data_IF_756219817483
#
_entry.id   IF_756219817483
#
_cell.length_a   1.000
_cell.length_b   1.000
_cell.length_c   1.000
_cell.angle_alpha   90.00
_cell.angle_beta   90.00
_cell.angle_gamma   90.00
#
_symmetry.space_group_name_H-M   'P 1'
#
loop_
_entity.id
_entity.type
_entity.pdbx_description
1 polymer ?
#
# COMPACT_ATOMS: atom_id res chain seq x y z
N UNK A 1 -8.43 15.76 -3.28
CA UNK A 1 -7.23 16.78 -2.98
C UNK A 1 -7.29 17.38 -3.25
N UNK A 2 -7.26 18.20 -4.50
CA UNK A 2 -6.33 19.09 -4.88
C UNK A 2 -7.65 20.18 -4.47
N UNK A 3 -9.00 20.05 -4.59
CA UNK A 3 -10.06 21.30 -4.05
C UNK A 3 -9.70 21.15 -2.34
N UNK A 4 -9.44 19.94 -1.46
CA UNK A 4 -9.41 20.23 -0.32
C UNK A 4 -8.11 21.17 -0.01
N UNK A 5 -7.27 21.22 -0.43
CA UNK A 5 -5.74 21.85 -0.63
C UNK A 5 -6.00 23.44 -1.08
N UNK A 6 -6.96 23.77 -1.97
CA UNK A 6 -7.16 25.03 -2.30
C UNK A 6 -8.26 25.75 -1.16
N UNK A 7 -9.04 24.75 -0.08
CA UNK A 7 -9.75 25.57 0.74
C UNK A 7 -9.21 25.98 2.02
N UNK A 8 -8.12 24.63 1.76
CA UNK A 8 -7.40 25.56 3.26
C UNK A 8 -6.62 27.01 2.41
N UNK A 9 -5.40 26.74 1.50
CA UNK A 9 -4.79 28.05 0.90
C UNK A 9 -5.88 29.06 1.04
N UNK A 10 -7.52 28.84 1.03
CA UNK A 10 -8.19 30.30 0.87
C UNK A 10 -8.36 30.52 2.45
N UNK A 11 -8.70 29.69 2.78
CA UNK A 11 -9.31 30.09 4.35
C UNK A 11 -7.59 30.78 4.57
N UNK A 12 -6.32 30.42 5.12
CA UNK A 12 -4.96 30.77 5.25
C UNK A 12 -5.00 32.42 4.78
N UNK A 13 -5.68 32.21 3.44
CA UNK A 13 -5.18 33.64 2.74
C UNK A 13 -6.40 34.70 3.63
N UNK A 14 -7.28 34.56 4.12
CA UNK A 14 -8.81 35.21 4.36
C UNK A 14 -7.97 35.88 5.62
N UNK A 15 -7.85 34.47 6.83
CA UNK A 15 -7.23 34.55 8.08
C UNK A 15 -6.08 35.46 7.77
N UNK A 16 -4.99 36.28 7.12
CA UNK A 16 -3.83 36.89 6.94
C UNK A 16 -4.76 38.27 6.52
N UNK A 17 -5.90 38.28 5.83
CA UNK A 17 -6.66 39.77 5.25
C UNK A 17 -7.02 39.90 6.44
N UNK A 18 -7.97 38.99 7.34
CA UNK A 18 -8.43 39.79 8.73
C UNK A 18 -7.47 39.87 9.54
N UNK A 19 -6.63 39.88 9.77
CA UNK A 19 -5.44 40.59 10.38
C UNK A 19 -4.80 41.54 10.04
N UNK A 20 -4.40 41.33 9.07
CA UNK A 20 -3.17 42.63 8.10
C UNK A 20 -4.25 43.79 7.60
N UNK A 21 -5.53 43.70 7.09
CA UNK A 21 -6.44 44.45 6.61
C UNK A 21 -7.62 45.31 7.40
N UNK A 22 -7.73 44.46 8.54
CA UNK A 22 -9.36 45.31 9.23
C UNK A 22 -9.03 45.11 10.86
N UNK A 23 -7.55 45.88 11.31
CA UNK A 23 -7.16 46.55 12.30
C UNK A 23 -8.51 47.14 12.88
N UNK A 24 -8.54 48.41 11.94
CA UNK A 24 -9.47 49.37 12.07
C UNK A 24 -11.41 49.02 12.24
N UNK A 25 -11.66 48.38 11.74
CA UNK A 25 -13.57 47.93 11.03
C UNK A 25 -13.35 47.06 11.76
N UNK A 26 -14.83 46.77 12.51
CA UNK A 26 -15.16 45.05 14.00
C UNK A 26 -16.16 44.57 12.89
N UNK A 27 -16.88 45.62 12.09
CA UNK A 27 -17.82 45.28 11.50
C UNK A 27 -17.54 44.20 10.48
N UNK A 28 -16.55 44.67 9.90
CA UNK A 28 -15.59 43.66 8.81
C UNK A 28 -15.01 42.43 9.23
N UNK A 29 -14.16 42.83 9.88
CA UNK A 29 -13.72 41.17 11.10
C UNK A 29 -14.41 40.81 11.71
N UNK A 30 -15.61 41.17 12.24
CA UNK A 30 -16.96 39.54 12.42
C UNK A 30 -17.33 38.78 11.21
N UNK A 31 -17.42 40.05 10.25
CA UNK A 31 -18.00 39.13 8.91
C UNK A 31 -17.11 37.96 8.43
N UNK A 32 -15.75 38.52 8.53
CA UNK A 32 -14.45 37.48 8.05
C UNK A 32 -14.26 36.11 8.98
N UNK A 33 -14.55 36.35 10.24
CA UNK A 33 -14.31 35.76 10.92
C UNK A 33 -15.45 34.31 11.11
N UNK A 34 -16.78 34.95 10.72
CA UNK A 34 -17.65 33.76 10.55
C UNK A 34 -17.39 33.06 9.47
N UNK A 35 -17.29 33.66 7.88
CA UNK A 35 -16.89 33.47 6.96
C UNK A 35 -15.46 32.00 6.94
N UNK A 36 -14.41 32.52 7.61
CA UNK A 36 -13.00 31.73 8.27
C UNK A 36 -14.11 30.48 9.06
N UNK A 37 -14.76 30.64 9.73
CA UNK A 37 -15.57 29.69 10.77
C UNK A 37 -16.24 28.53 9.97
N UNK A 38 -16.61 28.88 8.72
CA UNK A 38 -17.76 28.19 7.85
C UNK A 38 -16.98 27.20 6.84
N UNK A 39 -15.10 27.43 7.02
CA UNK A 39 -14.34 27.23 5.52
C UNK A 39 -13.95 25.84 6.83
N UNK A 40 -13.53 24.58 6.37
CA UNK A 40 -13.86 23.16 7.12
C UNK A 40 -12.22 24.01 7.45
N UNK A 41 -12.31 23.43 8.97
CA UNK A 41 -10.75 23.53 9.44
C UNK A 41 -9.94 22.20 9.62
N UNK A 42 -8.75 22.28 9.73
CA UNK A 42 -7.46 20.95 9.75
C UNK A 42 -8.33 19.93 10.64
N UNK A 43 -9.19 20.55 11.95
CA UNK A 43 -10.48 19.61 12.99
C UNK A 43 -11.00 18.84 11.70
N UNK A 44 -11.83 19.52 10.93
CA UNK A 44 -12.69 18.60 10.06
C UNK A 44 -11.52 17.91 8.90
N UNK A 45 -10.86 17.39 9.62
CA UNK A 45 -10.22 16.02 8.88
C UNK A 45 -11.21 15.25 7.79
N UNK A 46 -10.95 15.60 7.00
CA UNK A 46 -11.41 14.81 5.47
C UNK A 46 -10.96 13.39 6.15
N UNK A 47 -11.75 12.64 6.83
CA UNK A 47 -11.30 11.47 6.75
C UNK A 47 -10.68 11.17 5.31
N UNK A 48 -9.47 10.50 5.74
CA UNK A 48 -8.57 9.71 4.57
C UNK A 48 -9.28 8.83 3.75
N UNK A 49 -9.80 9.02 2.55
CA UNK A 49 -10.32 7.58 2.10
C UNK A 49 -9.93 6.60 2.22
N UNK A 50 -10.84 5.77 2.41
CA UNK A 50 -10.74 4.11 3.38
C UNK A 50 -9.26 3.95 2.17
N UNK A 51 -8.45 3.63 2.97
CA UNK A 51 -6.89 3.12 2.44
C UNK A 51 -7.12 1.74 1.81
N UNK A 52 -7.22 1.25 0.69
CA UNK A 52 -7.30 -0.14 0.21
C UNK A 52 -6.30 -1.11 0.89
N UNK A 53 -7.01 -2.40 1.06
CA UNK A 53 -6.52 -3.66 1.63
C UNK A 53 -5.70 -4.19 0.91
N UNK A 54 -4.33 -4.59 0.62
CA UNK A 54 -3.56 -5.23 -0.40
C UNK A 54 -3.35 -6.38 0.31
N UNK A 55 -3.62 -7.57 -0.16
CA UNK A 55 -2.34 -9.13 0.79
C UNK A 55 -1.92 -9.15 -0.50
N UNK A 56 -0.49 -9.24 -0.05
CA UNK A 56 0.35 -10.38 -0.70
C UNK A 56 0.71 -11.69 -0.37
N UNK A 57 0.91 -12.42 -1.40
CA UNK A 57 0.25 -14.29 -1.19
C UNK A 57 1.87 -14.67 -2.01
N UNK A 58 2.66 -15.61 -0.69
CA UNK A 58 3.07 -16.59 -1.30
C UNK A 58 2.74 -17.84 -0.53
N UNK A 59 4.02 -18.69 -0.83
CA UNK A 59 3.60 -20.52 0.57
C UNK A 59 3.82 -19.58 1.83
N UNK A 60 5.43 -19.63 1.55
CA UNK A 60 5.20 -19.55 3.07
C UNK A 60 5.79 -18.15 4.00
N UNK A 61 5.27 -17.17 3.54
CA UNK A 61 5.38 -15.62 3.93
C UNK A 61 6.79 -15.39 4.51
N UNK A 62 7.75 -15.87 3.88
CA UNK A 62 9.14 -15.68 4.75
C UNK A 62 10.04 -14.50 3.52
N UNK A 63 9.70 -14.26 2.31
CA UNK A 63 10.81 -13.58 1.85
C UNK A 63 9.80 -12.66 0.52
N UNK A 64 9.26 -13.19 -0.45
CA UNK A 64 8.76 -12.23 -1.62
C UNK A 64 7.69 -11.50 -0.82
N UNK A 65 6.49 -12.01 -0.39
CA UNK A 65 4.89 -11.58 0.17
C UNK A 65 6.11 -10.45 1.48
N UNK A 66 6.63 -11.03 2.15
CA UNK A 66 7.27 -9.63 3.46
C UNK A 66 7.89 -8.79 2.54
N UNK A 67 8.45 -8.34 1.37
CA UNK A 67 9.21 -7.94 0.71
C UNK A 67 8.11 -6.94 0.16
N UNK A 68 7.22 -7.21 -0.41
CA UNK A 68 6.05 -6.29 -1.12
C UNK A 68 5.17 -6.11 0.00
N UNK A 69 4.83 -6.41 1.05
CA UNK A 69 4.39 -5.67 2.30
C UNK A 69 4.80 -4.93 2.98
N UNK A 70 5.96 -4.62 3.19
CA UNK A 70 6.99 -3.49 3.57
C UNK A 70 7.87 -2.35 2.67
N UNK A 71 7.91 -2.73 1.37
CA UNK A 71 7.75 -1.80 0.11
C UNK A 71 6.10 -1.30 -0.17
N UNK A 72 5.01 -1.66 -0.11
CA UNK A 72 4.07 -0.62 -0.67
C UNK A 72 3.51 -0.24 0.80
N UNK A 73 3.84 -0.65 2.37
CA UNK A 73 3.80 0.22 3.33
C UNK A 73 4.50 1.39 2.97
N UNK A 74 5.30 1.39 2.52
CA UNK A 74 6.39 2.52 2.52
C UNK A 74 6.33 3.62 1.24
N UNK A 75 6.17 2.59 0.00
CA UNK A 75 5.55 3.65 -1.25
C UNK A 75 4.48 4.47 -0.89
N UNK A 76 3.24 3.86 -0.17
CA UNK A 76 2.12 4.46 -0.43
C UNK A 76 1.59 4.48 0.95
N UNK A 77 2.22 5.18 2.11
CA UNK A 77 1.39 5.23 3.31
C UNK A 77 0.39 5.60 3.42
N UNK A 78 -1.02 5.47 4.12
CA UNK A 78 -1.92 6.28 4.56
C UNK A 78 -2.69 5.72 2.84
N UNK A 79 -2.88 5.75 1.79
CA UNK A 79 -3.01 5.13 0.64
C UNK A 79 -3.61 3.69 0.54
N UNK A 80 -2.61 2.69 1.39
CA UNK A 80 -2.89 1.15 0.96
C UNK A 80 -2.61 0.79 2.67
N UNK A 81 -3.47 -0.19 3.01
CA UNK A 81 -2.99 -1.08 4.18
C UNK A 81 -2.61 -2.43 3.55
N UNK A 82 -1.23 -2.85 3.62
CA UNK A 82 -0.37 -3.63 3.04
C UNK A 82 -0.27 -4.90 3.97
N UNK A 83 -0.75 -6.00 3.60
CA UNK A 83 -0.36 -7.35 4.09
C UNK A 83 0.22 -8.15 3.71
N UNK A 84 0.78 -9.11 4.42
CA UNK A 84 1.17 -10.72 3.55
C UNK A 84 0.72 -11.47 3.82
N UNK A 85 0.93 -12.90 3.89
CA UNK A 85 0.29 -14.30 4.21
C UNK A 85 0.96 -15.16 3.13
N UNK A 86 0.49 -16.53 3.73
CA UNK A 86 0.80 -17.35 3.19
C UNK A 86 0.08 -18.89 3.41
N UNK A 87 -0.01 -20.04 2.55
CA UNK A 87 -0.14 -20.82 2.71
C UNK A 87 -0.07 -21.92 3.56
N UNK A 88 1.24 -22.28 3.94
CA UNK A 88 2.33 -22.57 4.73
C UNK A 88 3.06 -21.84 5.85
N UNK A 89 3.03 -20.85 6.62
CA UNK A 89 3.60 -19.85 7.09
C UNK A 89 4.88 -20.76 7.42
N UNK A 90 5.79 -19.89 7.20
CA UNK A 90 7.11 -20.44 8.01
C UNK A 90 7.49 -20.29 9.54
N UNK A 91 7.55 -21.73 10.00
CA UNK A 91 7.18 -21.10 11.90
C UNK A 91 8.58 -20.74 12.24
N UNK A 92 9.45 -20.34 11.55
CA UNK A 92 10.87 -19.94 11.99
C UNK A 92 10.90 -18.30 11.76
N UNK A 93 9.18 -18.07 10.80
CA UNK A 93 9.27 -16.57 10.67
C UNK A 93 10.23 -15.95 9.25
N UNK A 94 10.30 -14.66 8.64
CA UNK A 94 10.76 -14.20 7.84
C UNK A 94 12.17 -14.69 7.90
N UNK A 95 12.38 -14.98 6.96
CA UNK A 95 14.07 -15.31 6.40
C UNK A 95 15.15 -13.64 6.89
N UNK A 96 16.16 -14.08 8.03
CA UNK A 96 17.03 -12.88 8.64
C UNK A 96 17.61 -12.03 7.40
N UNK A 97 18.28 -13.12 6.50
CA UNK A 97 18.60 -12.34 4.84
C UNK A 97 17.43 -10.96 4.44
N UNK A 98 16.64 -10.93 4.06
CA UNK A 98 15.31 -10.75 4.13
C UNK A 98 14.84 -9.10 4.53
N UNK A 99 14.71 -9.35 6.14
CA UNK A 99 14.98 -9.01 6.90
C UNK A 99 16.13 -7.86 7.19
N UNK A 100 17.29 -8.00 6.95
CA UNK A 100 18.46 -7.15 6.73
C UNK A 100 18.13 -6.33 5.66
N UNK A 101 18.24 -6.55 4.35
CA UNK A 101 17.96 -6.24 3.59
C UNK A 101 17.10 -4.98 3.33
N UNK A 102 15.72 -5.22 4.16
CA UNK A 102 14.71 -4.27 4.21
C UNK A 102 15.29 -2.90 4.99
N UNK A 103 15.64 -3.83 6.28
CA UNK A 103 16.20 -2.42 7.52
C UNK A 103 17.00 -1.76 6.56
N UNK A 104 18.17 -2.01 5.85
CA UNK A 104 19.13 -1.56 4.85
C UNK A 104 18.59 -0.61 4.11
N UNK A 105 17.69 -0.77 3.49
CA UNK A 105 16.83 0.24 2.30
C UNK A 105 15.96 1.03 3.30
N UNK A 106 15.80 1.07 4.60
CA UNK A 106 14.88 1.95 5.45
C UNK A 106 13.60 1.53 5.63
N UNK A 107 12.98 0.40 5.59
CA UNK A 107 11.87 0.04 5.72
C UNK A 107 12.04 -0.82 7.19
N UNK A 108 10.39 -0.19 7.60
CA UNK A 108 9.76 -0.62 8.83
C UNK A 108 9.88 -2.09 8.83
N UNK A 109 10.55 -3.11 9.81
CA UNK A 109 10.32 -4.49 9.67
C UNK A 109 9.76 -4.98 11.09
N UNK A 110 9.48 -4.00 12.34
CA UNK A 110 8.85 -4.36 13.35
C UNK A 110 7.33 -5.49 13.92
N UNK A 111 7.05 -4.93 12.52
CA UNK A 111 5.76 -5.52 12.39
C UNK A 111 5.41 -6.93 11.62
N UNK A 112 6.48 -6.99 10.70
CA UNK A 112 6.63 -7.92 10.11
C UNK A 112 6.96 -9.92 10.51
N UNK A 113 5.96 -10.50 10.01
CA UNK A 113 6.00 -11.53 10.12
C UNK A 113 4.89 -12.95 9.69
N UNK A 114 5.89 -13.98 9.42
CA UNK A 114 4.79 -14.91 8.53
C UNK A 114 3.36 -15.60 9.25
N UNK A 115 2.77 -15.14 8.65
CA UNK A 115 1.09 -15.01 9.04
C UNK A 115 0.44 -16.46 7.94
N UNK A 116 -0.25 -16.81 8.54
CA UNK A 116 -2.01 -18.09 7.29
C UNK A 116 -2.50 -17.13 7.03
N UNK A 117 -2.92 -17.35 5.73
CA UNK A 117 -3.75 -16.36 5.07
C UNK A 117 -5.45 -16.74 5.98
N UNK A 118 -5.50 -17.62 6.74
CA UNK A 118 -6.43 -17.76 7.32
C UNK A 118 -6.66 -16.64 8.29
N UNK A 119 -5.38 -15.68 8.41
CA UNK A 119 -5.93 -14.94 9.61
C UNK A 119 -6.66 -13.81 8.61
N UNK A 120 -6.84 -14.23 7.58
CA UNK A 120 -7.28 -12.90 6.34
C UNK A 120 -9.11 -13.63 6.12
N UNK A 121 -8.95 -14.39 6.63
CA UNK A 121 -10.56 -15.33 5.80
C UNK A 121 -11.75 -15.61 6.97
N UNK A 122 -11.71 -15.41 8.32
CA UNK A 122 -12.42 -15.32 9.35
C UNK A 122 -13.37 -14.39 10.10
N UNK A 123 -14.09 -14.31 10.75
CA UNK A 123 -14.90 -13.07 11.36
C UNK A 123 -13.92 -11.89 11.66
N UNK A 124 -14.37 -10.97 11.28
CA UNK A 124 -13.94 -10.11 12.11
C UNK A 124 -11.92 -9.87 10.95
N UNK A 125 -12.16 -10.82 9.64
CA UNK A 125 -10.59 -10.58 9.34
C UNK A 125 -11.47 -8.79 8.48
N UNK A 126 -10.14 -7.89 8.04
CA UNK A 126 -10.33 -7.06 7.18
C UNK A 126 -10.47 -7.60 5.74
N UNK A 127 -11.88 -7.10 5.05
CA UNK A 127 -12.16 -7.32 3.88
C UNK A 127 -10.47 -6.68 2.59
N UNK A 128 -10.54 -7.57 1.37
CA UNK A 128 -8.93 -7.55 0.46
C UNK A 128 -10.00 -6.73 -0.57
N UNK A 129 -9.06 -5.45 -0.95
CA UNK A 129 -9.56 -5.19 -1.94
C UNK A 129 -8.56 -5.65 -3.39
N UNK A 130 -7.70 -5.86 -2.50
CA UNK A 130 -6.42 -6.44 -3.78
C UNK A 130 -6.21 -7.76 -3.00
N UNK A 131 -5.71 -8.90 -4.04
CA UNK A 131 -5.07 -10.20 -3.80
C UNK A 131 -4.51 -10.26 -5.19
N UNK A 132 -2.72 -10.46 -4.49
CA UNK A 132 -2.06 -10.78 -5.16
C UNK A 132 -0.85 -11.70 -4.88
N UNK A 133 -0.91 -12.88 -5.75
CA UNK A 133 -0.28 -14.33 -5.46
C UNK A 133 1.20 -13.78 -6.16
N UNK A 134 2.69 -14.31 -5.31
CA UNK A 134 3.79 -13.95 -6.17
C UNK A 134 4.67 -15.22 -5.81
N UNK A 135 3.83 -16.42 -6.26
CA UNK A 135 4.18 -17.42 -6.36
C UNK A 135 3.24 -18.69 -7.82
N UNK A 136 4.06 -19.07 -8.28
CA UNK A 136 3.42 -20.04 -8.90
C UNK A 136 2.64 -21.32 -8.53
N UNK A 137 2.90 -21.84 -7.49
CA UNK A 137 2.34 -22.58 -6.54
C UNK A 137 1.00 -22.38 -6.08
N UNK A 138 0.46 -21.00 -6.36
CA UNK A 138 -0.52 -20.55 -5.83
C UNK A 138 -1.47 -20.69 -7.07
N UNK A 139 -1.31 -20.72 -8.40
CA UNK A 139 -1.74 -21.00 -9.45
C UNK A 139 -2.08 -22.54 -9.64
N UNK A 140 -3.64 -22.64 -9.38
CA UNK A 140 -4.55 -24.09 -9.64
C UNK A 140 -4.77 -23.91 -7.92
N UNK A 141 -4.28 -23.98 -6.90
CA UNK A 141 -4.86 -23.72 -5.38
C UNK A 141 -6.26 -22.95 -5.46
N UNK A 142 -7.28 -23.80 -4.63
CA UNK A 142 -8.07 -22.81 -4.70
C UNK A 142 -7.68 -21.69 -3.73
N UNK A 143 -8.26 -20.39 -4.20
CA UNK A 143 -7.86 -19.01 -2.90
C UNK A 143 -9.19 -19.22 -2.01
N UNK A 144 -8.41 -19.49 -0.76
CA UNK A 144 -9.90 -19.06 0.23
C UNK A 144 -10.60 -17.43 -0.17
N UNK A 145 -11.85 -17.26 0.30
CA UNK A 145 -12.80 -15.85 -0.02
C UNK A 145 -12.23 -15.08 0.96
N UNK A 146 -11.34 -13.96 0.74
CA UNK A 146 -11.38 -12.82 1.05
C UNK A 146 -11.85 -11.79 1.29
N UNK A 147 -13.25 -11.80 1.23
CA UNK A 147 -14.32 -11.06 1.18
C UNK A 147 -14.79 -10.18 -0.32
N UNK A 148 -14.91 -8.99 0.03
CA UNK A 148 -15.39 -8.36 -1.70
C UNK A 148 -13.77 -7.91 -2.02
N UNK A 149 -13.15 -8.98 -2.84
CA UNK A 149 -11.89 -8.58 -3.54
C UNK A 149 -12.37 -7.72 -4.96
N UNK A 150 -11.82 -6.84 -4.96
CA UNK A 150 -11.73 -5.93 -5.78
C UNK A 150 -11.15 -6.83 -7.67
N UNK A 151 -10.23 -7.09 -7.14
CA UNK A 151 -8.57 -7.56 -7.87
C UNK A 151 -7.96 -8.50 -7.60
N UNK A 152 -8.03 -9.77 -8.14
CA UNK A 152 -6.91 -10.62 -7.76
C UNK A 152 -6.03 -11.04 -8.87
N UNK A 153 -4.56 -11.01 -9.07
CA UNK A 153 -3.47 -10.71 -9.85
C UNK A 153 -2.23 -11.71 -9.11
N UNK A 154 -1.80 -12.16 -10.22
CA UNK A 154 -0.62 -13.52 -10.07
C UNK A 154 0.79 -12.73 -10.79
N UNK A 155 1.53 -12.38 -9.80
CA UNK A 155 2.77 -11.43 -10.19
C UNK A 155 4.07 -12.69 -9.83
N UNK A 156 4.13 -13.71 -10.48
CA UNK A 156 5.01 -14.83 -9.89
C UNK A 156 6.55 -14.65 -10.18
N UNK A 157 7.26 -14.81 -9.44
CA UNK A 157 8.30 -14.70 -9.10
C UNK A 157 9.32 -16.00 -8.50
N UNK A 158 10.80 -15.88 -8.61
CA UNK A 158 11.71 -16.93 -8.26
C UNK A 158 11.66 -17.21 -6.96
N UNK A 159 11.69 -18.53 -6.32
CA UNK A 159 11.38 -18.61 -4.70
C UNK A 159 12.94 -18.95 -4.16
N UNK A 160 13.11 -17.55 -4.16
CA UNK A 160 14.55 -17.72 -2.80
C UNK A 160 15.04 -18.30 -1.82
N UNK A 161 13.82 -19.64 -0.68
CA UNK A 161 14.17 -20.58 -0.46
C UNK A 161 14.56 -21.57 -1.04
N UNK A 162 14.17 -21.66 -2.53
CA UNK A 162 14.87 -22.91 -3.24
C UNK A 162 16.04 -22.99 -4.24
N UNK A 163 16.40 -21.68 -3.87
CA UNK A 163 18.01 -21.33 -4.67
C UNK A 163 19.18 -22.44 -4.07
N UNK A 164 19.79 -22.85 -4.87
CA UNK A 164 20.59 -23.67 -4.44
C UNK A 164 22.33 -23.51 -4.81
N UNK A 165 22.43 -21.81 -4.98
CA UNK A 165 23.56 -20.86 -5.48
C UNK A 165 24.35 -20.76 -4.15
N UNK A 166 25.33 -19.91 -4.42
CA UNK A 166 26.62 -19.37 -3.62
C UNK A 166 24.96 -18.12 -2.36
N UNK A 167 26.48 -18.03 -1.50
CA UNK A 167 25.71 -16.73 -0.39
C UNK A 167 25.85 -15.36 -1.68
N UNK A 168 26.71 -15.03 -1.84
CA UNK A 168 26.59 -14.11 -3.41
C UNK A 168 25.31 -14.26 -4.20
N UNK A 169 25.70 -15.01 -5.13
CA UNK A 169 24.21 -15.31 -5.62
C UNK A 169 23.04 -15.19 -5.22
N UNK A 170 22.62 -15.61 -3.92
CA UNK A 170 21.54 -15.47 -3.31
C UNK A 170 21.12 -14.38 -3.01
N UNK A 171 22.23 -13.06 -2.18
CA UNK A 171 22.44 -11.94 -2.46
C UNK A 171 21.71 -11.31 -3.64
N UNK A 172 22.37 -11.93 -4.51
CA UNK A 172 22.32 -10.75 -6.03
C UNK A 172 20.49 -11.43 -6.23
N UNK A 173 20.28 -12.62 -6.35
CA UNK A 173 18.94 -12.71 -6.35
C UNK A 173 17.63 -11.91 -5.45
N UNK A 174 18.14 -11.52 -4.27
CA UNK A 174 17.20 -11.18 -2.98
C UNK A 174 17.00 -9.73 -4.01
N UNK A 175 18.62 -9.02 -4.42
CA UNK A 175 18.03 -7.44 -4.67
C UNK A 175 17.22 -7.65 -6.46
N UNK A 176 17.42 -8.73 -6.72
CA UNK A 176 16.42 -8.65 -8.32
C UNK A 176 15.41 -8.82 -7.59
N UNK A 177 15.02 -9.80 -7.04
CA UNK A 177 13.36 -9.86 -6.06
C UNK A 177 13.11 -8.38 -5.88
N UNK A 178 13.64 -7.80 -5.11
CA UNK A 178 13.05 -6.36 -4.18
C UNK A 178 13.07 -5.35 -5.33
N UNK A 179 14.23 -5.36 -6.28
CA UNK A 179 13.89 -4.78 -7.15
C UNK A 179 12.86 -4.16 -8.13
N UNK A 180 12.34 -5.57 -8.68
CA UNK A 180 11.60 -5.98 -9.32
C UNK A 180 9.91 -5.87 -9.04
N UNK A 181 9.68 -6.16 -7.71
CA UNK A 181 8.91 -6.02 -6.93
C UNK A 181 8.77 -4.41 -6.08
N UNK A 182 9.45 -3.92 -6.04
CA UNK A 182 9.24 -2.15 -5.85
C UNK A 182 8.87 -1.27 -7.11
N UNK A 183 9.57 -2.01 -8.39
CA UNK A 183 8.97 -1.30 -9.20
C UNK A 183 7.54 -1.47 -9.97
N UNK A 184 6.81 -2.94 -10.00
CA UNK A 184 5.53 -3.17 -9.96
C UNK A 184 4.96 -2.37 -8.92
N UNK A 185 5.23 -2.42 -8.28
CA UNK A 185 4.42 -2.00 -6.37
C UNK A 185 4.44 -0.05 -6.72
N UNK A 186 4.99 -0.04 -6.96
CA UNK A 186 5.24 1.60 -7.24
C UNK A 186 4.32 1.86 -8.57
N UNK A 187 4.43 1.49 -9.61
CA UNK A 187 3.47 1.21 -10.63
C UNK A 187 2.22 1.29 -10.29
N UNK A 188 1.40 0.60 -9.59
CA UNK A 188 0.38 -0.19 -8.76
C UNK A 188 0.26 0.73 -7.55
N UNK A 189 0.68 1.06 -7.38
CA UNK A 189 0.64 2.40 -6.42
C UNK A 189 0.16 3.89 -6.85
N UNK A 190 0.35 3.92 -8.46
CA UNK A 190 0.16 4.76 -8.99
C UNK A 190 -1.10 5.35 -9.44
N UNK A 191 -2.10 4.18 -10.08
CA UNK A 191 -2.80 3.41 -10.75
C UNK A 191 -4.10 4.75 -9.94
N UNK A 192 -5.13 5.60 -11.11
CA UNK A 192 -5.97 5.75 -10.56
C UNK A 192 -7.36 5.35 -10.30
N UNK A 193 -7.42 4.19 -8.90
CA UNK A 193 -7.71 2.75 -9.00
C UNK A 193 -9.52 3.78 -8.78
N UNK A 194 -9.91 4.67 -8.20
CA UNK A 194 -11.10 5.29 -7.82
C UNK A 194 -11.69 5.65 -9.53
N UNK A 195 -11.14 5.82 -10.31
CA UNK A 195 -11.59 6.22 -11.45
C UNK A 195 -11.91 5.22 -12.87
N UNK A 196 -11.35 3.79 -12.49
CA UNK A 196 -11.18 2.94 -13.57
C UNK A 196 -12.47 1.54 -13.14
N UNK A 197 -12.87 1.15 -13.77
CA UNK A 197 -14.14 0.58 -13.28
C UNK A 197 -13.26 -0.88 -13.17
N UNK A 198 -13.95 -1.81 -12.91
CA UNK A 198 -12.98 -3.08 -12.76
C UNK A 198 -12.20 -4.16 -13.53
N UNK A 199 -12.79 -3.82 -14.97
CA UNK A 199 -12.25 -4.79 -15.73
C UNK A 199 -10.58 -4.16 -16.07
N UNK A 200 -10.96 -2.47 -16.16
CA UNK A 200 -9.81 -2.47 -16.49
C UNK A 200 -8.88 -2.02 -15.63
N UNK A 201 -8.99 -1.77 -14.40
CA UNK A 201 -8.10 -2.09 -13.25
C UNK A 201 -7.25 -3.26 -13.44
N UNK A 202 -7.82 -4.51 -13.25
CA UNK A 202 -7.91 -5.84 -13.51
C UNK A 202 -6.87 -6.27 -14.68
N UNK A 203 -7.03 -5.59 -15.92
CA UNK A 203 -6.17 -5.76 -17.15
C UNK A 203 -4.69 -5.06 -16.64
N UNK A 204 -5.03 -3.82 -16.42
CA UNK A 204 -3.56 -2.70 -15.71
C UNK A 204 -3.14 -3.68 -14.36
N UNK A 205 -3.67 -4.27 -13.50
CA UNK A 205 -2.75 -5.02 -12.29
C UNK A 205 -2.40 -6.44 -13.07
N UNK A 206 -3.22 -6.87 -13.78
CA UNK A 206 -2.59 -8.34 -14.58
C UNK A 206 -1.03 -7.94 -15.55
N UNK A 207 -1.22 -6.80 -16.48
CA UNK A 207 0.14 -6.57 -17.04
C UNK A 207 1.36 -5.82 -16.19
N UNK A 208 1.17 -5.68 -14.92
CA UNK A 208 2.73 -5.97 -13.75
C UNK A 208 3.22 -7.05 -13.78
N UNK A 209 1.99 -8.12 -14.22
CA UNK A 209 3.27 -9.68 -14.14
C UNK A 209 4.04 -9.78 -14.67
N UNK A 210 4.19 -9.00 -16.09
CA UNK A 210 5.35 -9.51 -17.13
C UNK A 210 6.38 -8.37 -16.77
N UNK A 211 7.59 -8.77 -16.50
CA UNK A 211 8.57 -8.66 -16.57
C UNK A 211 9.21 -7.12 -17.49
N UNK A 212 8.65 -7.01 -18.95
CA UNK A 212 9.49 -6.79 -19.80
C UNK A 212 7.93 -5.88 -20.28
N UNK A 213 6.70 -6.02 -19.22
CA UNK A 213 5.87 -4.55 -20.05
C UNK A 213 6.31 -3.51 -19.54
N UNK A 214 7.12 -3.41 -18.76
CA UNK A 214 7.69 -2.20 -17.73
C UNK A 214 8.85 -1.42 -17.85
#
# INVERSE_FOLDING_TARGET
LIYAAQMLRLRSLLAFLAEACCTGQPGLRGGLDRLIGSIPGETDAVQPPPAFNVLFLCTRNSARSIMAEAILSKVAPGRFAAHSAGSAPAPEGPLPEVLSQLKALGHDVSGLRSKSWEEFTGPGAPSMDFVVALCDTLSGQACPDFGRTLVTAAWPLPDPAKFAGSTAERATLLNELYAGLRRRIEIFASLPIASLDRMALKARVDELADPHAL
#
